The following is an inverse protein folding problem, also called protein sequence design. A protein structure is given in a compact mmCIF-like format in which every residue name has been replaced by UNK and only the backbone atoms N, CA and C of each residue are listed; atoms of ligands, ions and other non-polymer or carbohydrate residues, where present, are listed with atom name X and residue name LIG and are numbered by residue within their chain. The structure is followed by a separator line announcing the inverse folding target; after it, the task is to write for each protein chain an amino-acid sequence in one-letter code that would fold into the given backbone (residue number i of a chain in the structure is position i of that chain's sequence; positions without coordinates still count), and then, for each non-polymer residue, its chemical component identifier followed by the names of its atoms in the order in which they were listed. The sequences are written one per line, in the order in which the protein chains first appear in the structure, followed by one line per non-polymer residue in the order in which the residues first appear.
data_IF_064470237604
#
_entry.id   IF_064470237604
#
_cell.length_a   1.000
_cell.length_b   1.000
_cell.length_c   1.000
_cell.angle_alpha   90.00
_cell.angle_beta   90.00
_cell.angle_gamma   90.00
#
_symmetry.space_group_name_H-M   'P 1'
#
loop_
_entity.id
_entity.type
_entity.pdbx_description
1 polymer ?
#
# COMPACT_ATOMS: atom_id res chain seq x y z
N UNK A 1 22.03 5.99 11.69
CA UNK A 1 21.05 6.44 12.32
C UNK A 1 19.78 5.35 12.10
N UNK A 2 19.17 6.12 10.84
CA UNK A 2 17.60 5.37 10.06
C UNK A 2 18.09 4.05 9.60
N UNK A 3 19.13 3.91 9.21
CA UNK A 3 19.08 2.24 8.57
C UNK A 3 19.62 1.54 9.65
N UNK A 4 19.81 1.67 10.90
CA UNK A 4 20.10 0.83 12.22
C UNK A 4 18.83 0.41 12.83
N UNK A 5 17.86 1.29 12.73
CA UNK A 5 15.98 1.42 13.46
C UNK A 5 15.58 0.99 12.43
N UNK A 6 15.57 1.23 10.93
CA UNK A 6 14.91 0.03 10.30
C UNK A 6 15.03 -1.55 10.15
N UNK A 7 16.16 -2.07 10.76
CA UNK A 7 16.56 -3.60 10.92
C UNK A 7 15.97 -3.68 12.18
N UNK A 8 15.88 -2.88 13.60
CA UNK A 8 15.33 -2.84 14.64
C UNK A 8 13.90 -3.06 14.05
N UNK A 9 13.24 -2.51 13.61
CA UNK A 9 11.75 -2.50 13.36
C UNK A 9 11.44 -3.75 12.48
N UNK A 10 12.25 -4.28 11.72
CA UNK A 10 11.87 -5.13 10.71
C UNK A 10 11.99 -6.36 11.68
N UNK A 11 13.00 -6.72 12.45
CA UNK A 11 13.56 -7.72 13.13
C UNK A 11 12.04 -8.67 14.01
N UNK A 12 11.39 -8.22 14.69
CA UNK A 12 9.84 -8.52 15.16
C UNK A 12 8.92 -9.48 14.25
N UNK A 13 9.32 -8.45 12.80
CA UNK A 13 8.00 -8.71 11.99
C UNK A 13 8.01 -10.53 11.37
N UNK A 14 6.74 -11.17 11.54
CA UNK A 14 6.89 -12.35 11.03
C UNK A 14 7.11 -12.49 9.84
N UNK A 15 7.52 -13.69 9.14
CA UNK A 15 7.83 -13.86 7.94
C UNK A 15 6.71 -14.17 7.33
N UNK A 16 6.66 -13.38 5.45
CA UNK A 16 5.60 -13.10 5.03
C UNK A 16 5.61 -14.50 3.98
N UNK A 17 4.24 -14.56 3.72
CA UNK A 17 3.96 -15.74 2.78
C UNK A 17 4.98 -15.59 1.07
N UNK A 18 5.52 -16.16 0.99
CA UNK A 18 6.78 -16.64 -0.07
C UNK A 18 6.00 -15.76 -1.61
N UNK A 19 4.77 -15.85 -1.56
CA UNK A 19 4.37 -15.40 -2.90
C UNK A 19 3.13 -13.99 -2.63
N UNK A 20 3.77 -12.98 -1.06
CA UNK A 20 3.13 -11.98 -0.43
C UNK A 20 3.30 -10.89 -1.71
N UNK A 21 3.13 -9.84 -2.40
CA UNK A 21 3.13 -9.03 -3.01
C UNK A 21 2.96 -8.03 -2.85
N UNK A 22 2.46 -7.86 -1.41
CA UNK A 22 2.04 -6.57 -0.30
C UNK A 22 3.49 -6.39 0.29
N UNK A 23 4.43 -7.09 0.73
CA UNK A 23 5.90 -7.44 1.38
C UNK A 23 6.43 -6.22 1.38
N UNK A 24 6.83 -5.94 -0.12
CA UNK A 24 7.28 -4.86 -0.83
C UNK A 24 6.90 -3.20 0.43
N UNK A 25 5.43 -2.94 0.24
CA UNK A 25 4.88 -1.93 0.52
C UNK A 25 5.37 -1.80 2.01
N UNK A 26 5.21 -3.11 3.19
CA UNK A 26 5.36 -2.72 4.34
C UNK A 26 6.97 -2.41 4.26
N UNK A 27 7.75 -2.99 3.56
CA UNK A 27 9.65 -2.56 3.39
C UNK A 27 9.42 -1.08 3.33
N UNK A 28 8.64 -0.70 2.47
CA UNK A 28 8.58 1.00 1.73
C UNK A 28 8.36 1.85 3.33
N UNK A 29 7.39 1.23 3.84
CA UNK A 29 6.71 1.66 4.98
C UNK A 29 7.74 2.18 6.37
N UNK A 30 8.20 0.91 6.37
CA UNK A 30 9.41 0.62 7.68
C UNK A 30 10.49 1.63 7.23
N UNK A 31 10.79 1.99 5.75
CA UNK A 31 11.72 2.76 5.55
C UNK A 31 11.05 4.20 5.72
N UNK A 32 10.37 4.74 5.25
CA UNK A 32 9.50 5.63 5.70
C UNK A 32 9.73 6.07 6.83
N UNK A 33 9.18 5.05 8.09
CA UNK A 33 8.89 5.06 9.43
C UNK A 33 10.44 5.41 10.12
N UNK A 34 11.29 4.57 9.45
CA UNK A 34 12.68 5.11 10.14
C UNK A 34 13.53 6.42 9.87
N UNK A 35 13.05 6.73 8.77
CA UNK A 35 13.25 8.04 8.43
C UNK A 35 12.65 9.17 9.06
N UNK A 36 11.83 9.04 9.28
CA UNK A 36 10.45 10.01 10.05
C UNK A 36 11.17 10.05 11.28
N UNK A 37 10.92 8.56 12.16
CA UNK A 37 11.91 8.90 13.73
C UNK A 37 12.64 9.05 13.55
N UNK A 38 13.90 9.56 12.71
CA UNK A 38 15.08 9.86 12.64
C UNK A 38 15.39 11.84 12.59
N UNK A 39 14.02 12.33 12.12
CA UNK A 39 14.06 13.39 11.76
C UNK A 39 14.14 14.81 13.36
N UNK A 40 14.44 15.79 13.05
CA UNK A 40 15.00 17.01 13.91
C UNK A 40 13.45 17.24 14.29
N UNK A 41 13.05 17.13 13.50
CA UNK A 41 11.05 17.77 13.36
C UNK A 41 10.20 16.69 13.11
N UNK A 42 9.08 16.50 13.51
CA UNK A 42 8.10 15.86 13.00
C UNK A 42 7.28 16.45 11.79
N UNK A 43 7.32 15.81 10.71
CA UNK A 43 7.15 16.51 9.51
C UNK A 43 5.03 16.25 9.57
N UNK A 44 4.45 17.42 8.82
CA UNK A 44 2.99 17.49 8.49
C UNK A 44 2.95 16.25 7.81
N UNK A 45 1.61 16.05 7.78
CA UNK A 45 1.12 15.05 6.70
C UNK A 45 0.87 15.57 4.95
N UNK A 46 0.71 16.49 5.04
CA UNK A 46 1.42 17.30 3.54
C UNK A 46 2.74 17.23 3.01
N UNK A 47 3.54 17.44 4.12
CA UNK A 47 4.89 17.93 3.69
C UNK A 47 5.28 16.43 3.66
N UNK A 48 4.93 15.45 4.84
CA UNK A 48 4.91 14.05 4.10
C UNK A 48 4.66 13.45 2.78
N UNK A 49 3.73 13.96 2.52
CA UNK A 49 2.75 13.44 1.52
C UNK A 49 3.76 13.92 0.02
N UNK A 50 4.17 15.58 0.10
CA UNK A 50 4.90 15.64 -1.50
C UNK A 50 6.48 14.84 -1.60
N UNK A 51 6.83 14.79 -0.31
CA UNK A 51 8.05 14.04 -0.33
C UNK A 51 7.93 12.56 -0.22
N UNK A 52 7.03 11.89 0.23
CA UNK A 52 7.19 10.17 -0.19
C UNK A 52 6.76 10.05 -1.96
N UNK A 53 5.60 11.35 -2.51
CA UNK A 53 5.22 11.03 -3.67
C UNK A 53 6.97 11.09 -4.28
N UNK A 54 7.52 11.92 -4.43
CA UNK A 54 8.55 12.55 -5.18
C UNK A 54 10.00 11.61 -5.00
N UNK A 55 9.57 10.77 -3.87
CA UNK A 55 11.08 10.06 -3.44
C UNK A 55 10.31 8.65 -4.57
N UNK A 56 8.81 8.15 -4.66
CA UNK A 56 8.77 7.19 -4.94
C UNK A 56 8.43 7.24 -6.95
N UNK A 57 7.79 8.40 -7.54
CA UNK A 57 7.59 8.66 -8.23
C UNK A 57 8.48 8.87 -9.22
N UNK A 58 9.79 8.31 -9.71
CA UNK A 58 10.94 8.14 -10.05
C UNK A 58 10.97 8.00 -11.75
N UNK A 59 11.75 8.34 -12.88
CA UNK A 59 11.16 7.98 -14.14
C UNK A 59 10.91 6.56 -14.24
N UNK A 60 11.88 5.56 -13.54
CA UNK A 60 11.61 3.70 -13.61
C UNK A 60 10.15 3.31 -12.87
N UNK A 61 9.41 4.09 -11.92
CA UNK A 61 8.43 3.73 -10.88
C UNK A 61 7.73 4.32 -12.12
N UNK A 62 7.61 5.36 -12.70
CA UNK A 62 6.28 5.88 -14.13
C UNK A 62 6.45 4.96 -15.00
N UNK A 63 7.63 4.38 -15.48
CA UNK A 63 7.39 3.78 -16.43
C UNK A 63 7.23 2.54 -16.01
N UNK A 64 7.01 1.94 -14.46
CA UNK A 64 6.49 0.64 -14.19
C UNK A 64 5.09 0.77 -14.07
N UNK A 65 4.46 1.88 -13.73
CA UNK A 65 3.21 2.02 -13.54
C UNK A 65 2.39 2.44 -15.12
N UNK A 66 3.20 2.45 -16.00
CA UNK A 66 2.18 2.47 -17.34
C UNK A 66 2.44 1.09 -17.79
N UNK A 67 3.29 0.13 -17.40
CA UNK A 67 2.96 -0.83 -18.09
C UNK A 67 2.56 -1.97 -17.17
N UNK A 68 2.25 -1.60 -16.35
CA UNK A 68 1.16 -2.31 -15.13
C UNK A 68 -0.23 -1.65 -15.70
N UNK A 69 -0.52 -0.57 -15.98
CA UNK A 69 -2.12 -0.06 -16.00
C UNK A 69 -2.17 -0.59 -17.37
N UNK A 70 -1.00 -0.78 -18.56
CA UNK A 70 -1.43 -2.01 -19.49
C UNK A 70 -2.16 -3.48 -19.67
N UNK A 71 -1.87 -3.53 -18.17
CA UNK A 71 -2.47 -5.12 -18.05
C UNK A 71 -3.50 -4.90 -17.08
N UNK A 72 -3.72 -3.90 -16.75
CA UNK A 72 -5.21 -3.61 -15.64
C UNK A 72 -6.34 -4.00 -16.66
N UNK A 73 -6.98 -4.96 -15.46
CA UNK A 73 -8.26 -5.49 -16.33
C UNK A 73 -8.42 -6.69 -16.77
N UNK A 74 -6.96 -7.01 -17.30
CA UNK A 74 -7.55 -8.23 -18.43
C UNK A 74 -7.50 -9.42 -17.65
N UNK A 75 -7.76 -10.45 -18.33
CA UNK A 75 -8.35 -11.83 -17.86
C UNK A 75 -7.23 -12.63 -16.94
N UNK A 76 -5.74 -11.86 -17.15
CA UNK A 76 -4.76 -12.49 -16.08
C UNK A 76 -4.44 -11.44 -15.11
N UNK A 77 -4.77 -10.33 -14.77
CA UNK A 77 -4.69 -9.33 -14.01
C UNK A 77 -6.55 -9.71 -12.77
N UNK A 78 -7.41 -10.30 -13.73
CA UNK A 78 -8.45 -10.67 -12.80
C UNK A 78 -8.05 -11.54 -11.94
N UNK A 79 -7.44 -12.83 -12.52
CA UNK A 79 -7.24 -14.21 -12.07
C UNK A 79 -5.93 -14.07 -10.97
N UNK A 80 -4.84 -13.14 -11.77
CA UNK A 80 -4.10 -12.39 -10.07
C UNK A 80 -4.61 -11.87 -9.13
N UNK A 81 -5.79 -10.74 -9.15
CA UNK A 81 -6.59 -10.76 -7.68
C UNK A 81 -7.40 -11.72 -7.17
N UNK A 82 -8.29 -12.39 -7.94
CA UNK A 82 -8.77 -13.55 -7.25
C UNK A 82 -7.62 -14.84 -6.55
N UNK A 83 -6.74 -15.05 -7.00
CA UNK A 83 -5.76 -15.85 -6.79
C UNK A 83 -4.85 -15.00 -5.31
N UNK A 84 -4.30 -13.93 -5.43
CA UNK A 84 -4.25 -12.68 -3.95
C UNK A 84 -5.41 -12.79 -3.04
N UNK A 85 -6.98 -12.62 -3.44
CA UNK A 85 -7.77 -13.04 -2.13
C UNK A 85 -7.48 -14.23 -1.78
N UNK A 86 -7.50 -15.47 -2.37
CA UNK A 86 -7.74 -16.56 -1.86
C UNK A 86 -6.37 -16.70 -0.89
N UNK A 87 -4.97 -16.50 -1.47
CA UNK A 87 -3.96 -16.08 -0.29
C UNK A 87 -4.19 -15.38 0.79
N UNK A 88 -4.66 -14.25 0.97
CA UNK A 88 -4.94 -13.34 1.96
C UNK A 88 -6.04 -14.47 3.02
N UNK A 89 -7.25 -14.96 2.38
CA UNK A 89 -8.32 -15.29 3.27
C UNK A 89 -7.37 -16.51 4.58
N UNK A 90 -6.42 -16.97 3.98
CA UNK A 90 -5.23 -17.78 4.92
C UNK A 90 -4.28 -16.84 6.07
N UNK A 91 -3.95 -15.49 5.30
CA UNK A 91 -2.79 -15.10 5.86
C UNK A 91 -3.43 -14.84 7.63
N UNK A 92 -2.38 -15.20 8.42
CA UNK A 92 -2.58 -14.54 9.88
C UNK A 92 -1.59 -13.54 10.27
N UNK A 93 -0.40 -13.14 9.37
CA UNK A 93 0.24 -12.44 9.88
C UNK A 93 0.15 -10.81 10.00
N UNK A 94 -0.09 -10.03 11.39
CA UNK A 94 -0.61 -9.13 11.48
C UNK A 94 -0.10 -7.65 10.55
N UNK A 95 0.89 -7.63 10.13
CA UNK A 95 1.61 -6.20 8.70
C UNK A 95 1.47 -7.38 7.51
N UNK A 96 0.27 -8.54 7.38
CA UNK A 96 0.17 -8.49 6.08
C UNK A 96 -1.27 -7.54 5.60
N UNK A 97 -1.98 -7.81 4.28
CA UNK A 97 -3.41 -7.38 3.97
C UNK A 97 -4.29 -8.54 3.94
N UNK A 98 -5.46 -7.94 3.79
CA UNK A 98 -6.89 -9.11 3.96
C UNK A 98 -7.41 -8.04 3.11
N UNK A 99 -7.76 -8.42 2.15
CA UNK A 99 -8.91 -8.16 0.89
C UNK A 99 -9.83 -9.13 0.84
N UNK A 100 -11.52 -8.32 0.20
CA UNK A 100 -12.34 -9.10 -0.52
C UNK A 100 -12.06 -8.22 -1.71
N UNK A 101 -12.55 -9.52 -3.03
CA UNK A 101 -12.93 -8.93 -4.13
C UNK A 101 -14.38 -8.60 -4.87
N UNK A 102 -14.56 -7.70 -5.65
CA UNK A 102 -15.61 -6.97 -5.84
C UNK A 102 -15.81 -7.20 -7.31
N UNK A 103 -16.15 -8.14 -8.15
CA UNK A 103 -16.13 -7.63 -9.74
C UNK A 103 -16.98 -7.16 -10.29
N UNK A 104 -16.71 -6.19 -11.12
CA UNK A 104 -18.34 -5.44 -11.94
C UNK A 104 -18.85 -6.02 -12.38
N UNK A 105 -20.28 -5.88 -12.17
CA UNK A 105 -21.34 -7.34 -13.55
C UNK A 105 -20.83 -7.24 -14.70
N UNK A 106 -20.40 -6.07 -15.21
CA UNK A 106 -20.20 -5.82 -16.34
C UNK A 106 -19.36 -5.70 -17.33
N UNK A 107 -18.34 -6.39 -16.43
CA UNK A 107 -16.69 -6.95 -16.79
C UNK A 107 -15.92 -5.63 -16.58
N UNK A 108 -16.37 -4.78 -16.23
CA UNK A 108 -15.25 -3.36 -16.65
C UNK A 108 -14.05 -3.55 -15.85
N UNK A 109 -14.41 -4.00 -14.70
CA UNK A 109 -13.22 -4.18 -13.62
C UNK A 109 -13.87 -4.84 -12.28
N UNK A 110 -13.24 -4.40 -10.66
CA UNK A 110 -13.47 -4.62 -10.23
C UNK A 110 -13.34 -3.87 -8.94
N UNK A 111 -13.80 -4.12 -7.47
CA UNK A 111 -13.42 -2.77 -6.86
C UNK A 111 -12.53 -4.02 -5.17
N UNK A 112 -11.17 -3.73 -5.38
CA UNK A 112 -10.19 -4.26 -3.50
C UNK A 112 -10.60 -3.78 -2.86
N UNK A 113 -11.37 -4.27 -1.37
CA UNK A 113 -11.45 -3.73 -0.24
C UNK A 113 -10.47 -4.45 0.88
N UNK A 114 -9.20 -3.84 1.10
CA UNK A 114 -9.01 -4.09 2.16
C UNK A 114 -9.29 -3.50 3.58
N UNK A 115 -9.31 -5.08 4.28
CA UNK A 115 -9.98 -5.15 5.37
C UNK A 115 -9.17 -4.93 6.74
N UNK A 116 -7.84 -5.28 6.52
CA UNK A 116 -6.22 -5.30 7.03
C UNK A 116 -5.22 -4.62 5.80
N UNK A 117 -4.62 -3.80 6.77
CA UNK A 117 -3.19 -3.22 6.15
C UNK A 117 -2.58 -3.07 6.78
N UNK A 118 -0.94 -3.75 6.60
CA UNK A 118 -0.26 -4.00 7.27
C UNK A 118 0.81 -2.42 7.34
N UNK A 119 0.34 -1.46 6.60
CA UNK A 119 1.33 -0.17 6.86
C UNK A 119 0.63 0.37 7.92
N UNK A 120 -0.85 0.39 8.36
CA UNK A 120 -1.96 1.03 9.16
C UNK A 120 -1.08 0.38 10.70
N UNK A 121 -1.22 -1.13 10.62
CA UNK A 121 -0.65 -1.48 12.08
C UNK A 121 0.57 -1.11 11.97
N UNK A 122 1.85 -1.18 11.44
CA UNK A 122 3.16 -0.27 11.72
C UNK A 122 3.22 0.76 11.78
N UNK A 123 2.54 1.77 11.32
CA UNK A 123 2.57 2.95 11.94
C UNK A 123 2.02 3.26 12.96
N UNK A 124 1.43 2.70 13.47
CA UNK A 124 0.74 2.13 14.73
C UNK A 124 1.79 2.11 15.89
N UNK A 125 2.58 1.03 15.15
CA UNK A 125 2.89 0.61 16.17
C UNK A 125 4.46 1.33 16.38
N UNK A 126 4.62 2.01 15.74
CA UNK A 126 5.98 3.23 15.86
C UNK A 126 5.42 4.56 16.03
N UNK A 127 4.40 4.90 16.35
CA UNK A 127 3.41 6.06 17.00
C UNK A 127 3.71 6.83 15.90
N UNK A 128 3.16 6.61 14.63
CA UNK A 128 2.91 7.35 13.38
C UNK A 128 2.29 7.64 12.71
N UNK A 129 0.95 6.83 13.30
CA UNK A 129 -0.34 6.44 12.91
C UNK A 129 -0.93 7.66 11.81
N UNK A 130 -1.15 8.75 12.33
CA UNK A 130 -1.62 9.96 12.01
C UNK A 130 -0.67 10.54 10.77
N UNK A 131 0.47 10.01 9.97
CA UNK A 131 0.95 10.08 9.08
C UNK A 131 0.84 9.11 8.12
N UNK A 132 0.27 8.04 8.21
CA UNK A 132 -0.51 6.78 7.66
C UNK A 132 -1.03 7.26 5.96
N UNK A 133 -1.84 8.60 6.31
CA UNK A 133 -2.68 9.04 5.05
C UNK A 133 -1.50 9.54 4.04
N UNK A 134 -0.18 10.04 4.10
CA UNK A 134 0.78 10.56 3.07
C UNK A 134 1.05 9.58 2.43
N UNK A 135 0.82 7.87 2.56
CA UNK A 135 1.16 6.52 2.45
C UNK A 135 0.23 6.52 1.30
N UNK A 136 -0.78 6.41 1.99
CA UNK A 136 -2.48 5.84 1.35
C UNK A 136 -2.66 7.40 -0.24
N UNK A 137 -1.99 8.18 0.22
CA UNK A 137 -2.26 9.32 -1.33
C UNK A 137 -1.39 8.52 -2.71
N UNK A 138 -0.21 7.91 -2.11
CA UNK A 138 0.70 7.22 -3.32
C UNK A 138 -0.43 6.14 -4.59
N UNK A 139 -1.26 5.65 -4.06
CA UNK A 139 -1.98 5.00 -4.64
C UNK A 139 -2.66 5.68 -6.04
N UNK A 140 -3.09 7.11 -5.32
CA UNK A 140 -3.78 7.75 -6.07
C UNK A 140 -3.03 8.66 -7.36
N UNK A 141 -1.79 8.33 -7.30
CA UNK A 141 -0.82 8.83 -7.77
C UNK A 141 -0.30 7.95 -8.91
N UNK A 142 0.18 6.29 -8.37
CA UNK A 142 0.67 5.55 -9.24
C UNK A 142 -0.09 4.93 -10.17
N UNK A 143 -1.79 5.14 -9.67
CA UNK A 143 -3.15 4.74 -10.73
C UNK A 143 -3.34 6.20 -11.89
N UNK A 144 -3.28 7.55 -11.44
CA UNK A 144 -2.64 8.39 -12.52
C UNK A 144 -1.68 8.12 -13.30
N UNK A 145 -0.56 7.83 -12.86
CA UNK A 145 0.98 7.48 -13.61
C UNK A 145 0.83 5.91 -14.59
N UNK A 146 -0.63 5.16 -14.11
CA UNK A 146 -0.50 3.78 -14.90
C UNK A 146 -1.68 4.24 -16.14
N UNK A 147 -2.48 5.31 -15.59
CA UNK A 147 -3.54 5.74 -16.83
C UNK A 147 -4.33 4.39 -17.36
N UNK A 148 -4.64 3.50 -16.54
CA UNK A 148 -5.75 2.14 -17.25
C UNK A 148 -7.25 2.44 -15.75
N UNK A 149 -6.88 3.87 -15.04
CA UNK A 149 -7.95 3.20 -14.22
C UNK A 149 -8.54 5.29 -13.51
N UNK A 150 -9.84 4.94 -13.46
CA UNK A 150 -10.31 6.58 -12.96
C UNK A 150 -10.15 6.03 -11.10
N UNK A 151 -9.02 6.01 -10.73
CA UNK A 151 -9.12 5.24 -8.68
C UNK A 151 -9.86 6.11 -7.92
N UNK A 152 -11.14 5.64 -7.62
CA UNK A 152 -11.90 6.45 -6.77
C UNK A 152 -11.71 5.53 -5.57
N UNK A 153 -12.11 6.12 -4.40
CA UNK A 153 -11.79 5.87 -2.81
C UNK A 153 -12.71 6.59 -2.06
N UNK A 154 -13.67 6.36 -1.43
CA UNK A 154 -14.48 6.33 -0.29
C UNK A 154 -13.91 6.33 0.95
N UNK A 155 -13.14 5.09 1.63
CA UNK A 155 -12.84 4.87 2.94
C UNK A 155 -11.13 4.78 3.07
N UNK A 156 -11.13 4.79 3.91
CA UNK A 156 -9.24 4.51 4.46
C UNK A 156 -9.66 4.12 5.78
N UNK A 157 -8.81 2.90 6.10
CA UNK A 157 -8.43 2.42 7.20
C UNK A 157 -7.54 3.43 8.11
N UNK A 158 -7.04 4.44 7.08
CA UNK A 158 -6.00 5.40 8.06
C UNK A 158 -7.02 6.55 8.51
N UNK A 159 -7.68 6.63 8.02
CA UNK A 159 -8.81 7.77 8.03
C UNK A 159 -9.33 6.82 9.38
N UNK A 160 -9.84 6.06 9.65
CA UNK A 160 -10.76 5.56 10.45
C UNK A 160 -11.80 4.96 10.18
N UNK A 161 -11.96 4.36 8.29
CA UNK A 161 -13.02 4.33 7.59
C UNK A 161 -12.76 2.55 7.75
N UNK A 162 -13.56 1.90 7.13
CA UNK A 162 -14.42 0.65 7.70
C UNK A 162 -13.20 -0.73 7.17
N UNK A 163 -13.24 0.01 5.80
CA UNK A 163 -11.95 -0.52 4.87
C UNK A 163 -11.26 0.20 4.08
N UNK A 164 -10.40 0.10 3.51
CA UNK A 164 -9.75 0.81 1.83
C UNK A 164 -10.58 -0.12 0.88
N UNK A 165 -11.41 0.87 0.38
CA UNK A 165 -12.25 0.70 -0.92
C UNK A 165 -11.02 0.98 -2.18
N UNK A 166 -10.67 -0.03 -2.97
CA UNK A 166 -9.74 -0.06 -4.38
C UNK A 166 -10.78 0.35 -5.28
N UNK A 167 -11.15 0.56 -5.46
CA UNK A 167 -12.25 0.85 -7.40
C UNK A 167 -11.68 1.49 -8.43
#
# INVERSE_FOLDING_TARGET
KAKKQYREILEPVPEFEKKDRFKVNLIGCVMLGAYVLNMPERPTVEALTEYYERAMMIPMMKWFCRQSGKRKFTDADMEGMRQTENLRAGDRNPYSWNMDLYEYEDGSGYEARFTQCGICKMMKDLGLYDLTPAMCHLDYVMSEAGGASNFAREYTIASGGPYCDCG
#
